data_IF_370792753891
#
_entry.id   IF_370792753891
#
_cell.length_a   1.000
_cell.length_b   1.000
_cell.length_c   1.000
_cell.angle_alpha   90.00
_cell.angle_beta   90.00
_cell.angle_gamma   90.00
#
_symmetry.space_group_name_H-M   'P 1'
#
loop_
_entity.id
_entity.type
_entity.pdbx_description
1 polymer ?
#
# COMPACT_ATOMS: atom_id res chain seq x y z
N UNK A 1 -15.71 26.64 -22.32
CA UNK A 1 -14.89 25.13 -22.18
C UNK A 1 -13.54 25.46 -21.37
N UNK A 2 -13.42 25.15 -19.91
CA UNK A 2 -11.84 24.81 -19.61
C UNK A 2 -11.46 24.06 -20.16
N UNK A 3 -10.48 24.35 -20.92
CA UNK A 3 -9.50 22.86 -21.42
C UNK A 3 -8.20 22.70 -20.07
N UNK A 4 -8.17 24.03 -19.45
CA UNK A 4 -6.89 23.15 -18.05
C UNK A 4 -8.02 22.27 -17.38
N UNK A 5 -9.50 21.61 -17.43
CA UNK A 5 -10.19 21.39 -16.45
C UNK A 5 -10.07 19.47 -17.26
N UNK A 6 -10.04 19.68 -18.27
CA UNK A 6 -10.15 18.59 -19.08
C UNK A 6 -8.74 18.25 -19.36
N UNK A 7 -7.75 18.55 -19.52
CA UNK A 7 -6.39 18.32 -19.16
C UNK A 7 -6.03 18.03 -17.83
N UNK A 8 -6.38 18.38 -17.06
CA UNK A 8 -6.10 18.02 -15.29
C UNK A 8 -6.39 16.66 -15.03
N UNK A 9 -8.22 16.26 -15.96
CA UNK A 9 -9.28 15.14 -15.42
C UNK A 9 -8.52 14.03 -16.20
N UNK A 10 -8.00 14.25 -17.65
CA UNK A 10 -7.36 13.20 -18.50
C UNK A 10 -5.59 12.78 -17.73
N UNK A 11 -4.92 13.49 -17.22
CA UNK A 11 -3.46 13.50 -16.40
C UNK A 11 -4.02 12.64 -15.22
N UNK A 12 -4.74 13.03 -14.28
CA UNK A 12 -4.95 12.38 -13.19
C UNK A 12 -5.51 10.70 -13.53
N UNK A 13 -6.40 10.97 -14.64
CA UNK A 13 -6.80 9.37 -14.93
C UNK A 13 -5.50 8.61 -15.20
N UNK A 14 -4.57 9.26 -15.97
CA UNK A 14 -3.13 8.55 -16.71
C UNK A 14 -2.40 8.21 -15.39
N UNK A 15 -2.46 9.06 -14.40
CA UNK A 15 -1.64 8.57 -13.50
C UNK A 15 -1.91 7.60 -12.19
N UNK A 16 -3.85 7.36 -12.17
CA UNK A 16 -4.57 6.35 -11.83
C UNK A 16 -4.14 5.24 -12.38
N UNK A 17 -4.24 4.86 -13.52
CA UNK A 17 -3.85 3.49 -14.24
C UNK A 17 -2.70 3.70 -14.25
N UNK A 18 -1.50 4.68 -14.09
CA UNK A 18 0.10 3.97 -13.78
C UNK A 18 0.01 3.46 -12.67
N UNK A 19 -0.83 4.21 -11.51
CA UNK A 19 -0.15 3.29 -10.06
C UNK A 19 -0.84 2.58 -10.03
N UNK A 20 -2.42 1.77 -11.11
CA UNK A 20 -3.02 0.29 -10.82
C UNK A 20 -1.86 -0.40 -11.75
N UNK A 21 -1.26 -0.06 -12.37
CA UNK A 21 0.08 -0.89 -13.29
C UNK A 21 0.66 -1.63 -12.49
N UNK A 22 1.19 -0.08 -11.46
CA UNK A 22 2.21 -0.80 -10.63
C UNK A 22 2.00 -1.59 -9.10
N UNK A 23 0.68 -1.96 -9.30
CA UNK A 23 0.27 -2.62 -8.12
C UNK A 23 0.34 -4.12 -7.73
N UNK A 24 1.07 -4.94 -8.62
CA UNK A 24 1.80 -6.31 -8.65
C UNK A 24 3.27 -6.20 -8.24
N UNK A 25 4.19 -5.24 -8.33
CA UNK A 25 5.35 -4.71 -8.48
C UNK A 25 5.37 -4.37 -6.72
N UNK A 26 3.98 -3.79 -6.39
CA UNK A 26 4.61 -3.29 -5.06
C UNK A 26 3.86 -4.26 -4.01
N UNK A 27 2.88 -5.05 -4.54
CA UNK A 27 2.48 -6.17 -3.93
C UNK A 27 3.86 -7.57 -3.12
N UNK A 28 4.41 -7.61 -4.50
CA UNK A 28 5.28 -8.12 -4.53
C UNK A 28 6.44 -7.99 -3.52
N UNK A 29 7.05 -6.89 -3.72
CA UNK A 29 7.94 -6.18 -2.55
C UNK A 29 7.60 -5.95 -1.22
N UNK A 30 6.08 -5.94 -1.02
CA UNK A 30 5.67 -6.21 0.15
C UNK A 30 5.67 -7.64 0.87
N UNK A 31 5.52 -8.78 -0.18
CA UNK A 31 5.20 -9.65 0.15
C UNK A 31 6.73 -10.57 0.64
N UNK A 32 7.93 -9.78 0.18
CA UNK A 32 9.42 -10.07 -0.04
C UNK A 32 9.67 -9.52 1.55
N UNK A 33 9.23 -8.34 1.56
CA UNK A 33 10.01 -7.49 3.18
C UNK A 33 9.08 -8.45 3.77
N UNK A 34 7.84 -8.65 4.49
CA UNK A 34 7.19 -9.73 5.05
C UNK A 34 7.61 -11.40 5.07
N UNK A 35 8.27 -11.58 4.42
CA UNK A 35 8.96 -13.13 4.32
C UNK A 35 9.99 -12.97 4.65
N UNK A 36 10.90 -12.20 4.19
CA UNK A 36 12.57 -11.57 5.10
C UNK A 36 12.09 -11.57 7.10
N UNK A 37 11.27 -10.80 7.49
CA UNK A 37 10.88 -10.37 8.17
C UNK A 37 10.88 -11.46 9.39
N UNK A 38 9.47 -12.88 9.07
CA UNK A 38 9.19 -13.98 9.58
C UNK A 38 10.61 -14.63 9.71
N UNK A 39 11.11 -14.45 8.53
CA UNK A 39 12.29 -15.31 8.54
C UNK A 39 13.56 -14.93 9.78
N UNK A 40 13.26 -13.99 10.32
CA UNK A 40 14.31 -13.74 11.54
C UNK A 40 15.17 -12.01 10.93
N UNK A 41 14.68 -11.78 9.86
CA UNK A 41 15.60 -10.71 9.34
C UNK A 41 14.94 -8.97 9.91
N UNK A 42 15.49 -8.68 10.91
CA UNK A 42 14.95 -7.44 12.07
C UNK A 42 14.89 -6.08 10.52
N UNK A 43 15.89 -6.23 9.89
CA UNK A 43 15.73 -4.78 9.32
C UNK A 43 14.77 -4.49 8.22
N UNK A 44 14.05 -5.99 7.62
CA UNK A 44 13.13 -6.27 7.00
C UNK A 44 11.74 -5.53 7.42
N UNK A 45 11.33 -5.79 9.13
CA UNK A 45 10.17 -5.04 9.69
C UNK A 45 10.69 -3.11 8.81
N UNK A 46 11.37 -2.36 8.95
CA UNK A 46 11.83 -1.11 8.41
C UNK A 46 11.52 -0.73 7.13
N UNK A 47 11.31 -2.08 6.65
CA UNK A 47 10.86 -1.75 4.99
C UNK A 47 10.02 -1.93 4.87
N UNK A 48 9.29 -3.25 5.37
CA UNK A 48 7.93 -3.60 5.13
C UNK A 48 7.22 -1.92 5.51
N UNK A 49 7.76 -1.17 6.70
CA UNK A 49 7.25 -0.25 7.20
C UNK A 49 7.00 1.00 6.01
N UNK A 50 8.29 0.99 5.34
CA UNK A 50 8.36 2.16 4.47
C UNK A 50 7.61 1.94 2.89
N UNK A 51 7.32 0.69 2.76
CA UNK A 51 6.37 0.01 2.13
C UNK A 51 4.85 0.50 2.12
N UNK A 52 4.97 0.45 3.22
CA UNK A 52 3.03 0.38 3.61
C UNK A 52 3.19 1.81 3.86
N UNK A 53 3.86 2.80 4.23
CA UNK A 53 3.63 4.15 4.29
C UNK A 53 3.37 4.97 3.40
N UNK A 54 4.26 4.42 2.33
CA UNK A 54 4.31 5.20 0.87
C UNK A 54 3.06 4.55 -0.11
N UNK A 55 2.62 3.06 0.13
CA UNK A 55 0.94 2.79 -0.69
C UNK A 55 0.14 3.58 -0.15
N UNK A 56 -0.27 3.88 1.34
CA UNK A 56 -1.25 4.55 2.00
C UNK A 56 -1.43 6.06 1.44
N UNK A 57 -0.09 6.88 1.57
CA UNK A 57 -0.59 7.93 0.95
C UNK A 57 -1.06 7.89 -0.59
N UNK A 58 -0.13 7.14 -1.60
CA UNK A 58 -0.44 7.10 -2.98
C UNK A 58 -2.11 6.49 -3.27
N UNK A 59 -2.02 5.58 -2.29
CA UNK A 59 -3.74 4.84 -2.74
C UNK A 59 -4.65 5.76 -2.46
N UNK A 60 -4.60 6.63 -1.57
CA UNK A 60 -5.88 7.41 -1.10
C UNK A 60 -5.50 8.89 -2.18
N UNK A 61 -4.39 9.01 -3.32
CA UNK A 61 -4.73 9.96 -3.72
C UNK A 61 -5.11 9.08 -4.92
N UNK A 62 -5.58 8.87 -5.31
CA UNK A 62 -5.38 7.46 -6.79
C UNK A 62 -7.44 6.66 -6.66
N UNK A 63 -7.86 7.60 -5.31
CA UNK A 63 -9.06 6.90 -4.84
C UNK A 63 -9.33 5.23 -4.59
N UNK A 64 -7.84 4.73 -3.95
CA UNK A 64 -8.27 3.58 -3.83
C UNK A 64 -8.67 3.23 -2.26
N UNK A 65 -9.20 2.99 -1.55
CA UNK A 65 -9.39 4.12 -0.71
C UNK A 65 -9.25 2.22 0.77
N UNK A 66 -10.13 1.22 -0.01
CA UNK A 66 -9.69 0.54 0.62
C UNK A 66 -8.25 -0.16 0.99
N UNK A 67 -7.85 -0.58 -0.20
CA UNK A 67 -6.20 -0.38 -0.40
C UNK A 67 -5.38 0.74 0.56
N UNK A 68 -5.56 2.18 0.92
CA UNK A 68 -4.63 3.23 1.17
C UNK A 68 -5.25 2.74 3.05
N UNK A 69 -6.42 2.45 3.05
CA UNK A 69 -7.08 2.39 4.62
C UNK A 69 -6.30 1.07 5.22
N UNK A 70 -6.29 -0.25 4.43
CA UNK A 70 -5.23 -1.41 4.93
C UNK A 70 -3.71 -1.00 4.79
N UNK A 71 -3.30 -0.63 4.05
CA UNK A 71 -1.72 -0.07 4.06
C UNK A 71 -1.54 0.88 5.55
N UNK A 72 -2.22 2.09 5.82
CA UNK A 72 -2.35 2.56 7.05
C UNK A 72 -2.37 2.43 8.51
N UNK A 73 -3.30 1.03 8.13
CA UNK A 73 -3.42 0.80 9.96
C UNK A 73 -2.32 -0.23 9.79
N UNK A 74 -1.82 -1.06 9.02
CA UNK A 74 -0.11 -1.74 9.23
C UNK A 74 1.03 -0.83 9.29
N UNK A 75 0.96 0.32 8.23
CA UNK A 75 1.65 0.74 8.66
C UNK A 75 2.08 1.65 10.48
N UNK A 76 0.74 2.02 10.68
CA UNK A 76 0.23 2.61 12.48
C UNK A 76 0.81 1.34 13.34
N UNK A 77 0.92 0.13 12.94
CA UNK A 77 1.37 -1.07 13.95
C UNK A 77 2.29 -1.47 13.45
N UNK A 78 2.81 -1.21 12.91
CA UNK A 78 4.73 -1.33 12.48
C UNK A 78 5.33 -0.05 12.87
N UNK A 79 4.87 0.94 13.87
CA UNK A 79 5.74 1.94 14.38
C UNK A 79 6.78 1.41 15.11
N UNK A 80 7.86 2.05 15.18
CA UNK A 80 8.82 1.45 15.73
C UNK A 80 8.77 1.10 17.81
N UNK A 81 8.39 2.57 17.76
CA UNK A 81 8.22 2.40 19.18
C UNK A 81 7.02 1.43 20.16
N UNK A 82 6.30 0.52 19.12
CA UNK A 82 5.29 -0.14 19.43
C UNK A 82 5.67 -1.55 19.64
N UNK A 83 7.55 -1.49 18.78
CA UNK A 83 8.34 -2.96 19.05
C UNK A 83 7.29 -4.32 18.52
N UNK A 84 6.31 -4.32 17.64
CA UNK A 84 5.74 -5.36 17.15
C UNK A 84 6.49 -6.62 16.73
N UNK A 85 6.30 -7.90 17.16
CA UNK A 85 6.66 -8.86 16.42
C UNK A 85 6.32 -9.86 15.35
N UNK A 86 6.20 -10.11 14.19
CA UNK A 86 5.67 -10.48 13.13
C UNK A 86 4.46 -10.79 13.46
N UNK A 87 3.96 -12.03 14.56
CA UNK A 87 2.63 -12.84 14.96
C UNK A 87 1.81 -11.30 15.55
N UNK A 88 2.33 -10.33 15.64
CA UNK A 88 0.88 -9.36 16.21
C UNK A 88 0.83 -8.67 14.72
N UNK A 89 1.74 -8.73 13.73
CA UNK A 89 0.88 -7.59 12.64
C UNK A 89 0.17 -8.72 11.48
N UNK A 90 0.51 -9.60 11.68
CA UNK A 90 0.22 -10.78 10.77
C UNK A 90 -1.26 -10.87 10.37
N UNK A 91 -2.29 -10.84 10.70
CA UNK A 91 -3.10 -10.13 10.39
C UNK A 91 -3.66 -9.05 9.32
N UNK A 92 -2.97 -8.08 10.39
CA UNK A 92 -2.35 -7.20 9.10
C UNK A 92 -2.11 -6.77 7.75
N UNK A 93 -1.24 -7.45 7.77
CA UNK A 93 -0.26 -8.29 6.27
C UNK A 93 -1.20 -8.79 5.78
N UNK A 94 -2.20 -9.81 5.60
CA UNK A 94 -3.18 -10.71 5.33
C UNK A 94 -4.41 -10.00 5.01
N UNK A 95 -4.98 -8.57 5.72
CA UNK A 95 -5.56 -7.51 5.29
C UNK A 95 -5.15 -6.66 3.80
N UNK A 96 -3.60 -6.33 4.38
CA UNK A 96 -3.51 -5.74 3.20
C UNK A 96 -3.33 -6.41 1.87
N UNK A 97 -2.64 -7.84 1.76
CA UNK A 97 -3.02 -8.40 0.59
C UNK A 97 -4.27 -9.23 0.19
N UNK A 98 -4.98 -9.13 0.64
CA UNK A 98 -6.50 -9.36 0.35
C UNK A 98 -6.96 -7.73 -0.17
N UNK A 99 -6.36 -6.77 0.10
CA UNK A 99 -7.34 -5.24 -0.47
C UNK A 99 -6.46 -5.03 -2.06
N UNK A 100 -5.36 -5.94 -2.30
CA UNK A 100 -4.53 -6.00 -3.26
C UNK A 100 -5.24 -6.46 -4.73
N UNK A 101 -6.26 -7.35 -3.97
CA UNK A 101 -7.17 -7.98 -4.91
C UNK A 101 -8.52 -7.54 -5.87
N UNK A 102 -8.94 -6.05 -4.76
CA UNK A 102 -9.70 -5.45 -5.21
C UNK A 102 -9.49 -3.62 -4.65
N UNK A 103 -8.40 -3.52 -5.29
CA UNK A 103 -7.76 -1.90 -4.90
C UNK A 103 -8.60 -0.86 -5.25
N UNK A 104 -9.29 -0.79 -6.32
CA UNK A 104 -10.40 0.24 -6.31
C UNK A 104 -11.67 -0.34 -6.21
N UNK A 105 -12.65 1.21 -5.88
CA UNK A 105 -14.10 0.19 -6.25
C UNK A 105 -14.72 -0.21 -7.63
N UNK A 106 -15.94 -0.51 -7.22
CA UNK A 106 -16.37 -1.11 -8.29
C UNK A 106 -16.85 -0.30 -8.98
N UNK A 107 -16.63 -0.10 -10.34
CA UNK A 107 -17.63 0.81 -11.46
C UNK A 107 -18.51 1.15 -11.11
#
# INVERSE_FOLDING_TARGET
>A
MDESGVDYDARLAALARAFAQSLPGKRAEIEAAWARWRAGEAAARATLQALTHRLGGSADNYGFEALGAAARALDAALQPRLGAAPAQVAGGVTALLAAFERPAPAP
#
